data_IF_585026871604
#
_entry.id   IF_585026871604
#
_cell.length_a   1.000
_cell.length_b   1.000
_cell.length_c   1.000
_cell.angle_alpha   90.00
_cell.angle_beta   90.00
_cell.angle_gamma   90.00
#
_symmetry.space_group_name_H-M   'P 1'
#
loop_
_entity.id
_entity.type
_entity.pdbx_description
1 polymer ?
#
# COMPACT_ATOMS: atom_id res chain seq x y z
N UNK A 1 13.36 -31.89 -43.97
CA UNK A 1 13.01 -33.30 -43.26
C UNK A 1 12.92 -32.31 -42.24
N UNK A 2 11.56 -31.92 -41.35
CA UNK A 2 11.73 -31.47 -40.07
C UNK A 2 11.31 -32.75 -39.20
N UNK A 3 12.05 -32.94 -38.22
CA UNK A 3 11.83 -33.64 -37.36
C UNK A 3 10.61 -33.82 -36.36
N UNK A 4 9.71 -34.52 -36.79
CA UNK A 4 8.21 -34.45 -35.69
C UNK A 4 8.47 -34.90 -34.36
N UNK A 5 7.74 -33.63 -33.71
CA UNK A 5 8.41 -33.40 -32.07
C UNK A 5 7.43 -34.51 -31.55
N UNK A 6 8.33 -34.95 -31.21
CA UNK A 6 7.69 -36.15 -30.01
C UNK A 6 6.79 -35.37 -28.97
N UNK A 7 5.25 -36.52 -28.95
CA UNK A 7 3.97 -35.63 -28.54
C UNK A 7 4.56 -36.01 -27.17
N UNK A 8 5.57 -36.80 -26.29
CA UNK A 8 6.05 -36.30 -25.17
C UNK A 8 6.69 -35.19 -24.46
N UNK A 9 7.65 -34.92 -25.85
CA UNK A 9 8.42 -33.84 -25.52
C UNK A 9 7.60 -32.02 -25.01
N UNK A 10 6.43 -31.93 -26.08
CA UNK A 10 5.85 -31.04 -25.41
C UNK A 10 4.49 -31.65 -24.27
N UNK A 11 4.23 -32.77 -23.94
CA UNK A 11 3.83 -33.01 -22.89
C UNK A 11 4.53 -32.85 -21.76
N UNK A 12 5.44 -33.34 -21.44
CA UNK A 12 6.44 -33.12 -20.24
C UNK A 12 6.66 -31.68 -20.25
N UNK A 13 6.69 -31.13 -20.62
CA UNK A 13 7.09 -29.65 -20.50
C UNK A 13 5.61 -28.59 -19.90
N UNK A 14 4.28 -29.27 -20.70
CA UNK A 14 3.23 -28.88 -19.79
C UNK A 14 2.95 -29.18 -18.46
N UNK A 15 3.39 -29.86 -17.87
CA UNK A 15 3.35 -31.00 -16.99
C UNK A 15 4.00 -30.44 -15.53
N UNK A 16 5.29 -30.27 -15.90
CA UNK A 16 6.11 -29.53 -15.05
C UNK A 16 6.04 -28.13 -14.78
N UNK A 17 5.45 -27.45 -16.02
CA UNK A 17 4.43 -25.67 -15.49
C UNK A 17 3.63 -25.68 -14.82
N UNK A 18 2.68 -26.54 -15.27
CA UNK A 18 1.15 -26.81 -13.93
C UNK A 18 1.92 -27.21 -12.90
N UNK A 19 2.77 -28.04 -12.27
CA UNK A 19 3.29 -28.38 -10.95
C UNK A 19 4.07 -27.47 -10.42
N UNK A 20 4.82 -26.08 -11.35
CA UNK A 20 5.17 -25.10 -11.09
C UNK A 20 4.30 -24.01 -10.30
N UNK A 21 3.30 -24.08 -11.74
CA UNK A 21 2.63 -22.74 -11.12
C UNK A 21 1.15 -23.15 -10.28
N UNK A 22 0.68 -24.23 -9.55
CA UNK A 22 0.13 -24.67 -8.61
C UNK A 22 0.79 -24.36 -7.19
N UNK A 23 1.86 -24.23 -7.00
CA UNK A 23 2.81 -23.87 -5.90
C UNK A 23 2.73 -22.22 -6.03
N UNK A 24 2.96 -21.82 -7.44
CA UNK A 24 3.38 -20.21 -7.75
C UNK A 24 2.21 -19.90 -7.46
N UNK A 25 0.75 -20.27 -7.79
CA UNK A 25 -0.68 -19.22 -7.79
C UNK A 25 -0.72 -18.86 -6.17
N UNK A 26 -1.14 -20.19 -5.63
CA UNK A 26 -1.05 -19.06 -4.27
C UNK A 26 -0.24 -18.45 -2.93
N UNK A 27 0.86 -18.60 -3.33
CA UNK A 27 2.01 -17.54 -2.98
C UNK A 27 1.77 -16.35 -3.50
N UNK A 28 1.85 -16.21 -4.96
CA UNK A 28 1.74 -15.17 -5.60
C UNK A 28 0.85 -13.98 -5.12
N UNK A 29 -0.48 -14.42 -4.88
CA UNK A 29 -1.65 -13.81 -4.77
C UNK A 29 -1.15 -13.24 -3.20
N UNK A 30 -1.02 -13.68 -2.45
CA UNK A 30 -0.37 -13.45 -1.09
C UNK A 30 0.36 -12.29 -1.05
N UNK A 31 1.97 -12.56 -1.93
CA UNK A 31 2.84 -11.61 -2.07
C UNK A 31 2.43 -10.32 -2.78
N UNK A 32 1.18 -10.39 -3.71
CA UNK A 32 1.10 -9.01 -4.41
C UNK A 32 0.33 -8.04 -3.19
N UNK A 33 -0.56 -8.33 -2.33
CA UNK A 33 -1.45 -7.88 -1.50
C UNK A 33 -0.05 -7.21 -0.06
N UNK A 34 0.96 -8.10 0.34
CA UNK A 34 1.69 -7.41 0.88
C UNK A 34 2.56 -6.82 0.31
N UNK A 35 3.23 -6.71 -1.32
CA UNK A 35 3.83 -5.75 -1.83
C UNK A 35 2.48 -4.04 -1.81
N UNK A 36 1.18 -4.34 -1.87
CA UNK A 36 0.59 -2.75 -2.10
C UNK A 36 0.51 -2.41 -0.60
N UNK A 37 0.27 -3.36 0.36
CA UNK A 37 0.86 -2.74 1.57
C UNK A 37 2.15 -2.13 2.18
N UNK A 38 3.37 -3.25 1.74
CA UNK A 38 4.77 -1.94 2.15
C UNK A 38 4.48 -1.05 0.73
N UNK A 39 4.29 -0.80 -0.10
CA UNK A 39 4.16 0.51 -1.04
C UNK A 39 3.54 1.82 -0.28
N UNK A 40 2.17 1.43 -0.02
CA UNK A 40 1.46 2.25 1.12
C UNK A 40 2.29 2.97 2.17
N UNK A 41 2.92 1.78 3.43
CA UNK A 41 3.47 2.07 4.25
C UNK A 41 4.65 2.77 4.04
N UNK A 42 5.50 2.79 2.79
CA UNK A 42 6.91 3.52 2.76
C UNK A 42 6.22 4.97 2.01
N UNK A 43 5.01 5.26 1.38
CA UNK A 43 4.22 6.59 1.15
C UNK A 43 4.28 7.19 2.21
N UNK A 44 3.72 6.76 3.03
CA UNK A 44 3.11 6.82 4.55
C UNK A 44 4.68 7.36 5.43
N UNK A 45 5.81 6.84 5.50
CA UNK A 45 6.55 6.87 5.94
C UNK A 45 7.42 8.00 5.36
N UNK A 46 7.20 8.16 3.68
CA UNK A 46 8.31 9.64 3.10
C UNK A 46 7.61 10.58 3.35
N UNK A 47 6.19 10.52 3.70
CA UNK A 47 5.10 12.10 4.26
C UNK A 47 5.58 12.07 5.77
N UNK A 48 5.87 11.25 6.73
CA UNK A 48 6.33 11.58 7.55
C UNK A 48 7.60 11.82 7.77
N UNK A 49 8.67 11.46 7.35
CA UNK A 49 9.70 12.07 7.17
C UNK A 49 10.23 13.46 6.45
N UNK A 50 9.06 14.03 5.03
CA UNK A 50 8.72 15.32 4.69
C UNK A 50 8.63 15.65 5.59
N UNK A 51 7.17 15.89 6.19
CA UNK A 51 7.20 16.41 7.63
C UNK A 51 7.82 16.97 8.79
N UNK A 52 8.83 15.73 9.37
CA UNK A 52 9.69 15.74 10.07
C UNK A 52 10.71 16.80 9.76
N UNK A 53 11.00 16.49 8.27
CA UNK A 53 12.35 17.40 8.13
C UNK A 53 11.89 19.12 7.86
N UNK A 54 10.45 19.21 7.35
CA UNK A 54 10.08 20.61 7.23
C UNK A 54 9.93 21.40 9.22
N UNK A 55 9.56 20.64 9.84
CA UNK A 55 9.44 21.14 11.30
C UNK A 55 10.81 21.43 11.35
N UNK A 56 11.78 20.36 11.48
CA UNK A 56 13.27 20.97 12.03
C UNK A 56 13.87 21.84 11.13
N UNK A 57 13.09 22.47 9.89
CA UNK A 57 13.51 23.88 9.61
C UNK A 57 12.97 24.77 9.33
N UNK A 58 11.62 24.62 10.15
CA UNK A 58 10.87 26.22 10.62
C UNK A 58 10.17 26.04 11.65
N UNK A 59 11.38 26.20 12.88
CA UNK A 59 10.95 26.43 14.24
C UNK A 59 10.32 25.73 15.04
N UNK A 60 10.15 24.40 14.61
CA UNK A 60 8.80 23.23 14.51
C UNK A 60 7.45 23.73 14.62
N UNK A 61 7.57 24.42 13.51
CA UNK A 61 5.96 24.81 13.03
C UNK A 61 5.52 23.56 12.11
N UNK A 62 4.13 23.09 12.59
CA UNK A 62 3.96 22.09 11.83
C UNK A 62 2.85 22.77 10.42
N UNK A 63 2.35 22.40 9.55
CA UNK A 63 2.22 22.85 8.15
C UNK A 63 0.51 22.62 8.58
N UNK A 64 0.16 23.32 9.09
CA UNK A 64 -1.30 24.20 9.36
C UNK A 64 -2.06 24.28 8.13
N UNK A 65 -3.20 23.38 7.78
CA UNK A 65 -4.32 24.03 6.88
C UNK A 65 -5.14 25.14 7.44
N UNK A 66 -5.17 25.80 6.92
CA UNK A 66 -5.56 27.65 7.85
C UNK A 66 -6.87 26.87 7.27
N UNK A 67 -7.57 26.16 8.09
CA UNK A 67 -8.95 25.97 8.38
C UNK A 67 -9.38 27.53 8.53
N UNK A 68 -10.46 27.73 7.78
CA UNK A 68 -11.36 29.11 7.88
C UNK A 68 -12.03 29.09 9.52
N UNK A 69 -11.55 29.96 10.08
CA UNK A 69 -12.12 30.35 11.30
C UNK A 69 -13.55 30.29 11.68
N UNK A 70 -14.21 30.85 10.02
CA UNK A 70 -15.39 30.43 9.94
C UNK A 70 -16.21 29.34 9.85
N UNK A 71 -15.40 28.58 9.54
CA UNK A 71 -16.13 27.07 10.11
C UNK A 71 -15.97 25.97 11.37
N UNK A 72 -14.98 26.44 11.79
CA UNK A 72 -14.46 26.26 13.05
C UNK A 72 -15.50 26.86 14.56
N UNK A 73 -16.23 28.35 14.25
CA UNK A 73 -16.74 28.94 14.91
C UNK A 73 -18.44 27.87 15.04
N UNK A 74 -18.57 27.63 13.99
CA UNK A 74 -19.95 26.59 13.49
C UNK A 74 -19.70 25.66 14.53
N UNK A 75 -18.62 24.78 14.16
CA UNK A 75 -18.20 23.69 14.50
C UNK A 75 -17.68 23.29 16.18
N UNK A 76 -17.52 24.07 16.95
CA UNK A 76 -17.45 24.26 18.15
C UNK A 76 -18.45 24.37 18.98
N UNK A 77 -19.62 25.15 18.56
CA UNK A 77 -20.81 25.47 19.28
C UNK A 77 -21.95 23.77 19.09
N UNK A 78 -21.34 23.30 18.11
CA UNK A 78 -22.35 21.86 18.32
C UNK A 78 -21.74 20.84 18.81
N UNK A 79 -20.15 20.93 19.48
CA UNK A 79 -19.75 19.92 20.54
C UNK A 79 -19.75 18.58 19.45
N UNK A 80 -19.14 18.70 18.34
CA UNK A 80 -18.34 17.79 17.71
C UNK A 80 -17.42 17.57 17.75
N UNK A 81 -17.29 16.06 18.50
CA UNK A 81 -15.85 15.63 18.68
C UNK A 81 -15.13 15.57 17.28
N UNK A 82 -13.93 15.86 17.14
CA UNK A 82 -12.40 15.66 16.09
C UNK A 82 -12.72 14.18 16.44
N UNK A 83 -13.67 13.09 15.44
CA UNK A 83 -13.00 11.74 15.37
C UNK A 83 -11.76 12.38 14.08
N UNK A 84 -10.68 12.75 14.72
CA UNK A 84 -9.63 11.96 14.02
C UNK A 84 -9.30 10.81 13.61
N UNK A 85 -10.47 10.29 12.36
CA UNK A 85 -10.08 9.05 11.54
C UNK A 85 -9.11 8.18 11.66
N UNK A 86 -8.67 7.25 12.47
CA UNK A 86 -7.52 6.44 13.06
C UNK A 86 -6.99 5.80 12.04
N UNK A 87 -5.85 5.60 11.43
CA UNK A 87 -5.44 4.67 10.62
C UNK A 87 -5.27 3.14 11.27
N UNK A 88 -6.49 2.68 12.04
CA UNK A 88 -6.48 1.45 12.59
C UNK A 88 -6.55 0.58 11.64
N UNK A 89 -6.42 0.41 10.44
CA UNK A 89 -6.37 -0.21 9.43
C UNK A 89 -4.68 -0.92 9.22
N UNK A 90 -3.98 -0.31 9.27
CA UNK A 90 -2.78 -0.18 9.12
C UNK A 90 -1.54 -1.04 9.43
N UNK A 91 -1.73 -1.63 10.87
CA UNK A 91 -1.35 -2.25 11.63
C UNK A 91 -1.54 -3.52 11.90
N UNK A 92 -2.12 -4.44 11.14
CA UNK A 92 -2.22 -5.77 10.74
C UNK A 92 -1.81 -6.62 9.91
#
# INVERSE_FOLDING_TARGET
MHKAFTLIELLVVIAIIAVLAAILFPVFSAAREKARQSACLNNMKNIGLALLQYTQDYDERFPFYRTPCALFGRFASRGGRYQAGGYRGALQ
#
